data_IF_424206632279
#
_entry.id   IF_424206632279
#
_cell.length_a   1.000
_cell.length_b   1.000
_cell.length_c   1.000
_cell.angle_alpha   90.00
_cell.angle_beta   90.00
_cell.angle_gamma   90.00
#
_symmetry.space_group_name_H-M   'P 1'
#
loop_
_entity.id
_entity.type
_entity.pdbx_description
1 polymer ?
#
# COMPACT_ATOMS: atom_id res chain seq x y z
N UNK A 1 6.67 -10.61 -41.20
CA UNK A 1 7.04 -11.01 -39.47
C UNK A 1 6.86 -10.69 -38.30
N UNK A 2 5.51 -11.18 -37.50
CA UNK A 2 5.53 -10.38 -36.15
C UNK A 2 6.50 -10.32 -35.12
N UNK A 3 6.14 -9.47 -34.40
CA UNK A 3 7.17 -9.13 -33.26
C UNK A 3 7.06 -10.17 -32.40
N UNK A 4 7.90 -10.60 -31.79
CA UNK A 4 7.55 -11.62 -30.76
C UNK A 4 7.27 -10.49 -29.22
N UNK A 5 6.62 -10.48 -28.97
CA UNK A 5 6.20 -10.37 -27.70
C UNK A 5 6.96 -10.79 -26.47
N UNK A 6 7.90 -9.32 -26.14
CA UNK A 6 8.49 -10.34 -24.94
C UNK A 6 7.38 -10.68 -23.45
N UNK A 7 7.05 -11.76 -23.69
CA UNK A 7 6.66 -12.40 -22.57
C UNK A 7 7.08 -12.67 -20.92
N UNK A 8 7.94 -11.08 -20.68
CA UNK A 8 8.61 -10.92 -18.93
C UNK A 8 7.82 -9.91 -18.59
N UNK A 9 6.59 -9.30 -18.36
CA UNK A 9 6.29 -8.95 -17.32
C UNK A 9 5.60 -9.93 -16.37
N UNK A 10 6.86 -10.25 -15.48
CA UNK A 10 7.12 -11.13 -14.21
C UNK A 10 6.43 -10.05 -12.92
N UNK A 11 5.21 -10.67 -12.78
CA UNK A 11 4.78 -9.74 -12.07
C UNK A 11 5.53 -9.41 -10.79
N UNK A 12 5.24 -8.37 -9.71
CA UNK A 12 5.73 -7.52 -8.94
C UNK A 12 5.86 -8.55 -7.37
N UNK A 13 5.72 -10.23 -7.90
CA UNK A 13 5.33 -10.66 -6.77
C UNK A 13 6.44 -11.28 -5.70
N UNK A 14 7.50 -10.45 -5.90
CA UNK A 14 8.72 -10.67 -4.60
C UNK A 14 9.56 -9.22 -4.91
N UNK A 15 10.47 -9.59 -3.74
CA UNK A 15 11.05 -8.49 -3.72
C UNK A 15 12.24 -8.59 -4.82
N UNK A 16 12.75 -9.53 -4.70
CA UNK A 16 13.73 -9.75 -6.10
C UNK A 16 13.33 -10.00 -7.07
N UNK A 17 14.11 -9.41 -8.09
CA UNK A 17 13.93 -9.43 -9.65
C UNK A 17 13.71 -10.87 -10.31
N UNK A 18 12.74 -11.12 -10.92
CA UNK A 18 12.53 -12.94 -11.27
C UNK A 18 12.92 -13.70 -10.42
N UNK A 19 12.68 -13.68 -9.17
CA UNK A 19 12.93 -15.23 -7.98
C UNK A 19 11.15 -14.57 -7.60
N UNK A 20 10.55 -15.55 -7.72
CA UNK A 20 9.16 -15.54 -6.42
C UNK A 20 9.71 -17.10 -5.54
N UNK A 21 8.99 -16.38 -4.87
CA UNK A 21 9.79 -17.33 -3.44
C UNK A 21 8.45 -18.60 -3.51
N UNK A 22 9.14 -19.61 -3.26
CA UNK A 22 8.01 -20.92 -3.30
C UNK A 22 6.73 -20.90 -2.60
N UNK A 23 6.38 -20.19 -1.17
CA UNK A 23 5.41 -20.02 -0.71
C UNK A 23 4.22 -18.78 -1.16
N UNK A 24 5.38 -17.95 -1.65
CA UNK A 24 4.34 -16.75 -2.46
C UNK A 24 3.84 -17.45 -3.99
N UNK A 25 4.30 -18.14 -4.23
CA UNK A 25 4.10 -19.32 -5.87
C UNK A 25 2.95 -20.13 -5.06
N UNK A 26 3.10 -20.49 -4.54
CA UNK A 26 2.35 -21.44 -4.06
C UNK A 26 1.16 -21.32 -3.20
N UNK A 27 0.90 -19.81 -2.89
CA UNK A 27 -0.40 -19.03 -2.45
C UNK A 27 -0.83 -18.53 -3.50
N UNK A 28 -0.25 -18.20 -4.55
CA UNK A 28 -0.54 -17.75 -6.18
C UNK A 28 -1.53 -18.73 -6.91
N UNK A 29 -0.99 -20.01 -6.59
CA UNK A 29 -1.67 -21.24 -7.27
C UNK A 29 -3.45 -21.33 -6.32
N UNK A 30 -2.71 -21.19 -4.87
CA UNK A 30 -4.32 -21.26 -3.97
C UNK A 30 -5.58 -20.60 -3.95
N UNK A 31 -4.59 -18.84 -4.29
CA UNK A 31 -5.43 -18.17 -3.71
C UNK A 31 -6.09 -17.69 -5.50
N UNK A 32 -5.38 -17.79 -6.56
CA UNK A 32 -5.93 -17.43 -8.00
C UNK A 32 -5.85 -16.24 -7.98
N UNK A 33 -7.41 -15.92 -8.28
CA UNK A 33 -7.58 -14.16 -8.47
C UNK A 33 -8.42 -13.76 -7.41
N UNK A 34 -8.20 -14.39 -6.16
CA UNK A 34 -8.00 -13.40 -4.87
C UNK A 34 -7.00 -13.14 -4.57
N UNK A 35 -5.64 -13.74 -5.23
CA UNK A 35 -4.40 -13.32 -5.13
C UNK A 35 -4.19 -12.19 -4.68
N UNK A 36 -3.85 -11.30 -3.47
CA UNK A 36 -3.43 -9.99 -3.22
C UNK A 36 -4.89 -9.00 -2.88
N UNK A 37 -5.96 -9.42 -3.60
CA UNK A 37 -7.16 -8.58 -3.19
C UNK A 37 -7.31 -8.55 -1.70
N UNK A 38 -7.49 -7.15 -1.43
CA UNK A 38 -7.76 -6.72 -0.38
C UNK A 38 -9.50 -6.99 0.10
N UNK A 39 -9.94 -6.91 1.59
CA UNK A 39 -11.39 -7.36 1.52
C UNK A 39 -12.01 -6.38 1.30
N UNK A 40 -13.56 -6.01 0.88
CA UNK A 40 -13.84 -5.87 0.71
C UNK A 40 -15.14 -5.11 1.82
N UNK A 41 -15.76 -3.47 2.12
CA UNK A 41 -16.70 -2.82 3.14
C UNK A 41 -17.64 -4.09 2.94
N UNK A 42 -18.15 -4.70 4.46
CA UNK A 42 -19.40 -5.39 4.30
C UNK A 42 -20.33 -4.04 5.95
N UNK A 43 -21.57 -4.12 5.00
CA UNK A 43 -22.37 -3.09 6.25
C UNK A 43 -21.83 -1.81 6.07
N UNK A 44 -22.39 -1.05 7.39
CA UNK A 44 -22.40 0.41 7.24
C UNK A 44 -20.64 1.09 7.71
N UNK A 45 -20.31 0.08 8.50
CA UNK A 45 -19.08 0.66 9.35
C UNK A 45 -17.82 0.25 8.35
N UNK A 46 -16.97 0.71 8.22
CA UNK A 46 -16.29 0.49 7.09
C UNK A 46 -14.77 0.19 8.31
N UNK A 47 -14.65 -0.98 8.17
CA UNK A 47 -13.58 -1.89 9.04
C UNK A 47 -12.37 -2.39 7.91
N UNK A 48 -12.14 -1.77 6.64
CA UNK A 48 -10.95 -2.52 6.09
C UNK A 48 -10.33 -1.32 5.15
N UNK A 49 -10.68 -0.02 5.68
CA UNK A 49 -9.21 0.83 5.69
C UNK A 49 -8.44 0.41 6.17
N UNK A 50 -7.89 -0.19 7.33
CA UNK A 50 -6.61 -0.83 7.77
C UNK A 50 -5.89 -1.45 7.32
N UNK A 51 -6.64 -2.41 6.16
CA UNK A 51 -6.04 -3.36 5.46
C UNK A 51 -4.91 -3.09 4.03
N UNK A 52 -3.93 -3.73 4.62
CA UNK A 52 -2.55 -3.90 3.17
C UNK A 52 -2.22 -4.73 3.16
N UNK A 53 -1.77 -4.80 1.79
CA UNK A 53 -1.17 -6.14 1.39
C UNK A 53 0.20 -5.78 0.75
N UNK A 54 0.87 -7.05 1.07
CA UNK A 54 2.62 -6.42 0.53
C UNK A 54 3.20 -6.86 -1.03
N UNK A 55 3.92 -7.21 -1.43
CA UNK A 55 4.46 -7.82 -2.23
C UNK A 55 4.37 -9.02 -2.79
N UNK A 56 4.48 -9.92 -1.32
CA UNK A 56 4.31 -11.07 -1.69
C UNK A 56 2.72 -11.81 -1.25
N UNK A 57 1.91 -10.95 -1.40
CA UNK A 57 0.75 -11.04 -0.74
C UNK A 57 0.14 -11.19 0.64
N UNK A 58 1.18 -10.98 1.88
CA UNK A 58 0.44 -10.98 2.92
C UNK A 58 -0.10 -9.68 3.07
N UNK A 59 -1.25 -9.80 3.93
CA UNK A 59 -2.17 -9.43 4.17
C UNK A 59 -1.90 -8.35 5.86
N UNK A 60 -1.81 -7.71 5.81
CA UNK A 60 -1.66 -6.96 7.08
C UNK A 60 -3.08 -5.74 7.71
N UNK A 61 -3.67 -5.78 8.47
CA UNK A 61 -4.36 -4.69 9.15
C UNK A 61 -3.98 -3.83 10.48
N UNK A 62 -3.47 -2.96 10.15
CA UNK A 62 -3.39 -1.46 11.29
C UNK A 62 -4.59 -0.75 11.25
N UNK A 63 -4.61 -0.37 12.90
CA UNK A 63 -5.41 -0.07 13.52
C UNK A 63 -5.45 1.62 13.16
N UNK A 64 -7.02 2.01 12.26
CA UNK A 64 -7.08 3.13 11.67
C UNK A 64 -8.65 3.40 12.74
N UNK A 65 -8.64 5.24 12.86
CA UNK A 65 -9.61 5.26 14.44
C UNK A 65 -10.72 5.46 13.06
N UNK A 66 -11.98 5.07 13.74
CA UNK A 66 -12.96 5.06 13.16
C UNK A 66 -13.69 6.40 13.74
N UNK A 67 -14.36 7.69 12.82
CA UNK A 67 -14.89 8.86 12.75
C UNK A 67 -15.43 8.59 14.60
N UNK A 68 -16.19 7.47 14.94
CA UNK A 68 -17.02 7.63 16.10
C UNK A 68 -15.98 8.28 17.39
N UNK A 69 -14.29 8.26 17.37
CA UNK A 69 -13.42 8.97 18.32
C UNK A 69 -13.29 10.03 17.75
N UNK A 70 -13.76 11.20 17.14
CA UNK A 70 -14.04 12.22 16.49
C UNK A 70 -15.03 13.02 17.08
N UNK A 71 -14.84 14.43 17.83
CA UNK A 71 -16.00 15.32 17.97
C UNK A 71 -17.34 15.84 17.07
N UNK A 72 -16.86 15.87 15.54
CA UNK A 72 -17.73 16.33 14.79
C UNK A 72 -17.70 15.26 13.90
N UNK A 73 -18.54 14.46 13.03
CA UNK A 73 -18.62 13.87 11.50
C UNK A 73 -18.00 14.77 10.03
N UNK A 74 -16.55 14.25 9.75
CA UNK A 74 -15.82 14.92 8.81
C UNK A 74 -14.43 15.41 9.41
N UNK A 75 -14.09 15.48 11.03
CA UNK A 75 -13.15 15.82 11.42
C UNK A 75 -11.88 15.08 11.13
N UNK A 76 -12.03 13.69 10.68
CA UNK A 76 -11.08 12.57 10.11
C UNK A 76 -10.87 13.19 8.74
N UNK A 77 -11.27 12.77 8.40
CA UNK A 77 -11.09 13.79 6.86
C UNK A 77 -10.41 15.02 6.80
N UNK A 78 -11.02 15.77 7.52
CA UNK A 78 -9.97 17.38 7.89
C UNK A 78 -8.65 17.19 8.06
N UNK A 79 -8.40 16.27 9.23
CA UNK A 79 -7.28 15.59 10.07
C UNK A 79 -6.54 15.21 8.61
N UNK A 80 -6.86 13.94 8.30
CA UNK A 80 -6.08 13.56 7.12
C UNK A 80 -5.33 14.16 5.99
N UNK A 81 -6.75 15.04 5.31
CA UNK A 81 -6.25 16.31 4.58
C UNK A 81 -4.99 17.01 4.75
N UNK A 82 -4.73 17.23 6.17
CA UNK A 82 -3.94 18.29 6.76
C UNK A 82 -2.69 17.74 6.94
N UNK A 83 -2.52 16.55 7.16
CA UNK A 83 -1.26 15.40 7.66
C UNK A 83 -1.14 15.16 6.18
N UNK A 84 -1.91 14.78 4.80
CA UNK A 84 -1.17 14.76 3.32
C UNK A 84 -0.62 15.58 3.26
N UNK A 85 -1.03 16.61 3.59
CA UNK A 85 -0.20 18.13 3.22
C UNK A 85 0.81 18.71 3.61
N UNK A 86 0.96 18.62 5.19
CA UNK A 86 2.39 18.39 5.67
C UNK A 86 2.89 17.25 5.55
N UNK A 87 3.08 16.18 5.26
CA UNK A 87 3.95 14.64 4.62
C UNK A 87 4.19 15.50 2.95
N UNK A 88 3.27 15.72 1.78
CA UNK A 88 3.76 15.90 0.81
C UNK A 88 4.71 17.01 1.21
N UNK A 89 4.71 18.28 1.85
CA UNK A 89 5.62 19.35 2.11
C UNK A 89 6.85 18.91 3.02
N UNK A 90 7.10 17.96 3.45
CA UNK A 90 8.52 17.28 4.30
C UNK A 90 8.80 16.35 3.15
N UNK A 91 8.10 15.72 2.41
CA UNK A 91 9.15 15.05 1.37
C UNK A 91 9.64 15.81 0.10
N UNK A 92 8.94 17.20 0.32
CA UNK A 92 9.53 18.30 -1.00
C UNK A 92 10.69 18.67 0.00
N UNK A 93 11.47 19.05 1.31
CA UNK A 93 12.29 19.46 1.51
C UNK A 93 13.20 18.16 1.91
N UNK A 94 12.93 17.24 2.39
CA UNK A 94 13.62 16.03 2.17
C UNK A 94 14.41 15.98 1.22
N UNK A 95 13.40 15.82 -0.35
CA UNK A 95 14.52 15.64 -1.75
C UNK A 95 14.93 16.93 -2.66
N UNK A 96 14.78 17.93 -1.68
CA UNK A 96 15.57 19.62 -1.76
C UNK A 96 17.31 19.23 -1.59
N UNK A 97 18.03 19.45 -2.52
CA UNK A 97 19.61 19.46 -2.50
C UNK A 97 20.15 20.19 -1.08
N UNK A 98 20.39 19.22 -0.32
CA UNK A 98 21.07 19.98 1.41
C UNK A 98 20.32 19.99 2.11
N UNK A 99 19.12 19.38 2.52
CA UNK A 99 17.41 19.53 2.73
C UNK A 99 17.60 18.27 3.94
N UNK A 100 16.13 18.61 5.01
CA UNK A 100 16.50 17.88 6.10
C UNK A 100 16.89 16.17 5.85
N UNK A 101 17.76 15.75 5.21
CA UNK A 101 17.55 14.71 4.46
C UNK A 101 18.55 13.72 5.95
N UNK A 102 18.53 12.31 6.19
CA UNK A 102 19.21 11.56 7.24
C UNK A 102 20.69 11.67 6.10
N UNK A 103 21.80 12.56 6.86
CA UNK A 103 23.21 12.83 5.97
C UNK A 103 23.41 14.33 5.63
N UNK A 104 23.01 15.41 6.48
CA UNK A 104 23.29 16.71 6.81
C UNK A 104 23.36 16.79 8.35
N UNK A 105 24.73 16.61 8.74
CA UNK A 105 25.70 17.66 9.73
C UNK A 105 25.27 18.64 10.06
#
# INVERSE_FOLDING_TARGET
>A
MSELKSETNKPDDGYDRGIVPAETAARMEREGEDFKELPEKEGSIDTTGGYTVDREGLANNYAVEPEMYYETPGDAAAVEAAREAERAQELKEVNEEGGKGPGVI
#
